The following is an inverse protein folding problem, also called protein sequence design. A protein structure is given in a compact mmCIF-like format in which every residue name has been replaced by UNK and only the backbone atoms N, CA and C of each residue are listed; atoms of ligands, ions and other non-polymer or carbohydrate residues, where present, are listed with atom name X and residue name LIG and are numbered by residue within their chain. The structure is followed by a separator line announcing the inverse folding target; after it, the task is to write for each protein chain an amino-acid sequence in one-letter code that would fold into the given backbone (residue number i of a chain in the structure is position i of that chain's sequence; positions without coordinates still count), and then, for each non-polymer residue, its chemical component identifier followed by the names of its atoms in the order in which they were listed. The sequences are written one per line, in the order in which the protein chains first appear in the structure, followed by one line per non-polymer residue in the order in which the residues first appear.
data_IF_972106145202
#
_entry.id   IF_972106145202
#
_cell.length_a   1.000
_cell.length_b   1.000
_cell.length_c   1.000
_cell.angle_alpha   90.00
_cell.angle_beta   90.00
_cell.angle_gamma   90.00
#
_symmetry.space_group_name_H-M   'P 1'
#
loop_
_entity.id
_entity.type
_entity.pdbx_description
1 polymer ?
#
# COMPACT_ATOMS: atom_id res chain seq x y z
N UNK A 1 -17.59 10.08 8.72
CA UNK A 1 -17.08 9.52 8.87
C UNK A 1 -15.40 9.56 8.17
N UNK A 2 -14.43 9.27 9.32
CA UNK A 2 -13.05 9.27 9.01
C UNK A 2 -12.87 8.05 8.69
N UNK A 3 -12.19 7.53 7.74
CA UNK A 3 -11.92 6.03 7.11
C UNK A 3 -10.43 5.85 7.92
N UNK A 4 -10.11 6.78 8.62
CA UNK A 4 -8.55 6.79 8.87
C UNK A 4 -8.60 6.81 10.39
N UNK A 5 -9.88 6.42 11.22
CA UNK A 5 -9.89 6.67 12.76
C UNK A 5 -9.46 5.81 13.20
N UNK A 6 -8.46 6.35 14.10
CA UNK A 6 -7.20 5.30 14.75
C UNK A 6 -7.95 4.18 15.81
N UNK A 7 -7.02 4.09 16.36
CA UNK A 7 -7.69 2.29 17.42
C UNK A 7 -6.14 3.05 18.32
N UNK A 8 -6.58 2.38 19.08
CA UNK A 8 -5.03 2.11 20.41
C UNK A 8 -3.99 1.19 20.23
N UNK A 9 -2.67 1.74 19.69
CA UNK A 9 -1.49 0.07 19.16
C UNK A 9 -1.78 -0.52 20.31
N UNK A 10 -2.44 -0.41 21.34
CA UNK A 10 -2.57 -1.77 22.42
C UNK A 10 -3.48 -2.85 22.55
N UNK A 11 -4.61 -2.30 21.43
CA UNK A 11 -5.39 -3.33 21.31
C UNK A 11 -5.68 -4.23 20.27
N UNK A 12 -5.85 -5.64 20.07
CA UNK A 12 -5.74 -6.22 18.84
C UNK A 12 -7.01 -5.93 18.03
N UNK A 13 -7.16 -6.05 16.79
CA UNK A 13 -8.47 -6.35 16.31
C UNK A 13 -8.47 -6.70 14.95
N UNK A 14 -9.37 -7.56 14.64
CA UNK A 14 -9.53 -8.11 13.44
C UNK A 14 -10.07 -7.63 12.27
N UNK A 15 -9.62 -7.82 11.15
CA UNK A 15 -10.14 -6.90 9.58
C UNK A 15 -10.50 -7.81 8.94
N UNK A 16 -12.15 -8.24 8.91
CA UNK A 16 -12.33 -9.67 7.75
C UNK A 16 -12.93 -9.00 6.30
N UNK A 17 -13.18 -9.83 5.61
CA UNK A 17 -13.92 -9.60 4.18
C UNK A 17 -13.24 -8.40 3.70
N UNK A 18 -11.93 -8.21 3.69
CA UNK A 18 -10.92 -6.82 3.23
C UNK A 18 -11.81 -7.02 1.39
N UNK A 19 -11.43 -8.33 0.78
CA UNK A 19 -11.60 -8.62 -0.39
C UNK A 19 -13.27 -8.09 -1.36
N UNK A 20 -13.78 -8.38 -0.80
CA UNK A 20 -15.68 -8.10 -0.97
C UNK A 20 -15.59 -6.78 -0.78
N UNK A 21 -15.28 -6.43 0.53
CA UNK A 21 -15.36 -5.01 1.13
C UNK A 21 -14.93 -3.87 0.06
N UNK A 22 -13.43 -4.40 -0.56
CA UNK A 22 -13.28 -3.53 -1.55
C UNK A 22 -12.78 -4.01 -3.10
N UNK A 23 -13.70 -4.20 -3.91
CA UNK A 23 -13.42 -5.13 -4.99
C UNK A 23 -12.85 -4.11 -5.93
N UNK A 24 -12.42 -4.50 -7.01
CA UNK A 24 -11.43 -4.14 -7.70
C UNK A 24 -12.70 -3.08 -8.82
N UNK A 25 -12.24 -1.99 -9.02
CA UNK A 25 -13.16 -1.12 -9.65
C UNK A 25 -12.98 -0.61 -11.09
N UNK A 26 -13.58 -0.84 -12.38
CA UNK A 26 -13.19 -0.70 -13.69
C UNK A 26 -12.60 1.01 -13.99
N UNK A 27 -11.68 0.65 -14.35
CA UNK A 27 -10.93 2.29 -14.67
C UNK A 27 -10.80 3.31 -13.24
N UNK A 28 -10.70 2.37 -12.45
CA UNK A 28 -10.08 2.95 -11.28
C UNK A 28 -9.10 2.81 -10.38
N UNK A 29 -8.14 3.49 -9.53
CA UNK A 29 -7.95 3.16 -8.09
C UNK A 29 -9.13 3.55 -7.09
N UNK A 30 -8.60 2.47 -5.74
CA UNK A 30 -8.80 2.66 -4.69
C UNK A 30 -8.40 2.34 -3.45
N UNK A 31 -8.25 3.07 -2.25
CA UNK A 31 -8.05 2.32 -1.30
C UNK A 31 -8.52 2.85 -0.09
N UNK A 32 -8.23 2.12 0.98
CA UNK A 32 -9.23 1.87 2.31
C UNK A 32 -7.84 1.41 3.60
N UNK A 33 -7.64 2.38 4.60
CA UNK A 33 -7.02 2.68 5.72
C UNK A 33 -7.63 1.32 6.41
N UNK A 34 -6.98 0.43 6.99
CA UNK A 34 -7.43 -1.00 7.63
C UNK A 34 -6.83 -0.97 8.48
N UNK A 35 -5.54 -0.90 8.96
CA UNK A 35 -5.28 -0.58 10.30
C UNK A 35 -5.04 1.28 10.84
N UNK A 36 -4.97 1.47 12.13
CA UNK A 36 -4.28 2.86 11.87
C UNK A 36 -3.89 3.04 13.25
N UNK A 37 -3.17 3.14 13.83
CA UNK A 37 -2.52 3.81 15.68
C UNK A 37 -0.99 4.29 15.25
N UNK A 38 -0.85 4.85 16.70
CA UNK A 38 0.63 5.46 16.36
C UNK A 38 1.83 4.97 16.18
N UNK A 39 1.73 3.54 15.96
CA UNK A 39 2.82 2.84 15.53
C UNK A 39 2.99 2.61 13.72
N UNK A 40 1.56 2.00 13.18
CA UNK A 40 2.00 1.52 12.15
C UNK A 40 0.88 2.08 11.24
N UNK A 41 0.52 2.07 9.78
CA UNK A 41 -0.56 2.53 9.12
C UNK A 41 -0.59 1.27 8.43
N UNK A 42 -1.76 0.61 8.01
CA UNK A 42 -2.16 -0.46 6.81
C UNK A 42 -2.86 -0.49 5.98
N UNK A 43 -2.57 0.10 4.35
CA UNK A 43 -3.91 0.50 3.51
C UNK A 43 -3.84 -0.52 2.61
N UNK A 44 -4.94 -1.07 2.19
CA UNK A 44 -5.23 -1.78 0.98
C UNK A 44 -5.89 -1.14 -0.10
N UNK A 45 -4.91 -1.29 -1.31
CA UNK A 45 -5.36 -0.32 -2.54
C UNK A 45 -5.76 -1.84 -3.92
N UNK A 46 -6.43 -1.24 -4.50
CA UNK A 46 -7.02 -1.90 -5.85
C UNK A 46 -6.51 -0.94 -7.15
N UNK A 47 -6.17 -1.44 -8.01
CA UNK A 47 -5.93 -0.94 -8.87
C UNK A 47 -6.56 -1.66 -10.29
N UNK A 48 -7.35 -0.99 -11.14
CA UNK A 48 -7.34 -1.62 -12.18
C UNK A 48 -6.21 -1.67 -13.55
N UNK A 49 -6.67 -2.55 -14.58
CA UNK A 49 -5.47 -2.74 -15.61
C UNK A 49 -5.03 -1.01 -15.73
N UNK A 50 -3.87 -0.76 -16.01
CA UNK A 50 -3.70 0.85 -16.69
C UNK A 50 -3.29 1.89 -15.58
N UNK A 51 -3.64 1.48 -14.93
CA UNK A 51 -3.89 2.73 -13.18
C UNK A 51 -2.63 2.92 -12.76
N UNK A 52 -1.83 4.37 -12.77
CA UNK A 52 -0.62 4.61 -12.73
C UNK A 52 -0.45 5.01 -10.93
N UNK A 53 0.27 5.27 -10.13
CA UNK A 53 0.83 5.63 -8.82
C UNK A 53 1.68 6.68 -9.20
N UNK A 54 1.74 8.18 -9.37
CA UNK A 54 3.09 8.90 -9.89
C UNK A 54 3.76 8.86 -8.67
N UNK A 55 5.04 9.32 -9.08
CA UNK A 55 6.21 8.99 -8.41
C UNK A 55 6.01 10.25 -7.07
N UNK A 56 6.53 9.11 -6.23
CA UNK A 56 6.24 10.27 -4.47
C UNK A 56 6.85 9.56 -3.28
N UNK A 57 7.29 10.18 -2.01
CA UNK A 57 7.55 9.44 -1.31
C UNK A 57 6.50 9.71 0.21
N UNK A 58 7.99 9.31 1.24
CA UNK A 58 7.01 9.14 2.35
C UNK A 58 7.90 9.22 3.41
N UNK A 59 7.92 9.64 4.79
CA UNK A 59 8.95 9.96 5.44
C UNK A 59 8.74 8.24 6.52
N UNK A 60 7.74 7.54 6.21
CA UNK A 60 7.95 6.39 6.79
C UNK A 60 8.33 5.08 6.29
N UNK A 61 8.86 3.94 7.00
CA UNK A 61 9.64 3.04 6.39
C UNK A 61 8.50 2.14 5.54
N UNK A 62 8.38 1.72 4.47
CA UNK A 62 7.05 1.32 4.38
C UNK A 62 7.51 -0.18 3.37
N UNK A 63 6.37 -1.49 3.77
CA UNK A 63 6.46 -2.33 3.26
C UNK A 63 5.53 -3.01 2.10
N UNK A 64 5.42 -3.09 0.68
CA UNK A 64 4.56 -3.43 -0.17
C UNK A 64 4.75 -4.95 -0.38
N UNK A 65 3.43 -5.29 -0.36
CA UNK A 65 3.00 -6.46 -0.81
C UNK A 65 2.03 -6.92 -1.86
N UNK A 66 2.32 -7.10 -3.57
CA UNK A 66 1.45 -7.48 -4.23
C UNK A 66 0.88 -8.68 -4.06
N UNK A 67 -0.43 -9.01 -3.72
CA UNK A 67 -1.55 -9.45 -3.51
C UNK A 67 -2.40 -9.94 -4.84
N UNK A 68 -2.50 -9.59 -6.02
CA UNK A 68 -2.78 -10.10 -6.60
C UNK A 68 -2.61 -9.15 -8.34
N UNK A 69 -2.28 -9.67 -9.52
CA UNK A 69 -2.16 -8.91 -10.52
C UNK A 69 -0.49 -8.97 -10.71
N UNK A 70 -0.04 -8.37 -11.84
CA UNK A 70 0.93 -8.01 -11.96
C UNK A 70 0.94 -6.52 -12.22
N UNK A 71 2.30 -5.69 -11.57
CA UNK A 71 2.76 -4.89 -11.67
C UNK A 71 4.25 -3.59 -11.80
N UNK A 72 4.54 -3.13 -12.81
CA UNK A 72 5.83 -2.43 -12.69
C UNK A 72 5.89 -1.35 -11.67
N UNK A 73 7.14 -1.94 -11.04
CA UNK A 73 7.16 -0.61 -9.71
C UNK A 73 9.04 -0.22 -9.77
N UNK A 74 9.05 1.36 -9.65
CA UNK A 74 10.04 1.91 -9.22
C UNK A 74 10.67 2.47 -8.17
N UNK A 75 11.55 2.26 -8.05
CA UNK A 75 12.15 3.54 -6.73
C UNK A 75 13.42 3.81 -7.77
N UNK A 76 13.60 5.14 -7.26
CA UNK A 76 14.36 5.87 -8.00
C UNK A 76 15.05 5.65 -10.05
N UNK A 77 15.50 5.44 -9.72
CA UNK A 77 15.95 4.98 -11.22
C UNK A 77 15.76 3.56 -11.66
N UNK A 78 15.63 2.56 -10.72
CA UNK A 78 15.71 1.20 -10.82
C UNK A 78 13.98 0.77 -11.01
N UNK A 79 13.56 -0.10 -11.83
CA UNK A 79 12.17 -0.92 -11.90
C UNK A 79 12.25 -2.02 -11.78
N UNK A 80 10.87 -3.04 -11.64
CA UNK A 80 10.91 -4.50 -12.04
C UNK A 80 9.19 -4.49 -11.69
N UNK A 81 8.95 -5.36 -12.56
CA UNK A 81 7.89 -6.35 -12.42
C UNK A 81 7.30 -7.13 -11.52
N UNK A 82 6.60 -6.79 -10.68
CA UNK A 82 5.92 -7.40 -9.04
C UNK A 82 5.27 -8.57 -10.14
N UNK A 83 4.94 -9.75 -9.33
CA UNK A 83 3.31 -10.45 -9.61
C UNK A 83 3.41 -11.30 -8.21
N UNK A 84 2.23 -11.56 -7.99
CA UNK A 84 1.47 -11.84 -6.90
C UNK A 84 2.34 -12.29 -5.80
N UNK A 85 2.33 -11.93 -4.42
CA UNK A 85 3.22 -12.23 -3.42
C UNK A 85 4.53 -11.95 -3.73
N UNK A 86 4.91 -11.11 -4.42
CA UNK A 86 6.13 -10.13 -4.30
C UNK A 86 6.43 -9.38 -3.12
N UNK A 87 7.25 -8.61 -2.71
CA UNK A 87 7.01 -7.80 -1.57
C UNK A 87 8.12 -7.04 -1.59
N UNK A 88 8.01 -5.23 -1.28
CA UNK A 88 9.17 -4.29 -1.97
C UNK A 88 9.26 -4.03 -0.23
N UNK A 89 10.99 -3.43 -0.28
CA UNK A 89 10.79 -2.40 0.90
C UNK A 89 10.99 -1.56 0.55
N UNK A 90 10.34 -0.11 1.13
CA UNK A 90 10.88 1.23 0.70
C UNK A 90 11.68 2.01 1.91
N UNK A 91 13.03 2.07 2.03
CA UNK A 91 13.45 2.96 3.28
C UNK A 91 12.38 4.11 3.03
N UNK A 92 12.57 5.21 4.38
CA UNK A 92 11.95 6.52 4.52
C UNK A 92 12.85 7.29 3.54
N UNK A 93 11.58 8.17 3.09
CA UNK A 93 11.88 9.27 1.89
C UNK A 93 12.45 8.89 0.01
N UNK A 94 12.84 7.53 0.39
CA UNK A 94 12.76 7.03 -1.14
C UNK A 94 11.75 7.01 -2.00
N UNK A 95 11.88 7.74 -3.40
CA UNK A 95 10.95 8.22 -4.37
C UNK A 95 10.49 6.61 -5.02
N UNK A 96 9.38 6.61 -5.22
CA UNK A 96 8.73 4.97 -5.97
C UNK A 96 7.55 5.85 -6.79
N UNK A 97 7.43 4.62 -7.28
CA UNK A 97 6.40 4.86 -8.71
C UNK A 97 5.77 3.35 -8.80
N UNK A 98 4.48 3.62 -9.38
CA UNK A 98 3.93 2.05 -9.72
C UNK A 98 3.02 2.42 -11.35
N UNK A 99 2.69 1.38 -11.92
CA UNK A 99 1.71 0.77 -12.83
C UNK A 99 0.97 -0.32 -12.87
N UNK A 100 -0.11 -0.19 -12.99
CA UNK A 100 -0.94 -1.89 -12.85
C UNK A 100 -0.57 -2.19 -14.15
N UNK A 101 -0.47 -3.21 -14.31
CA UNK A 101 0.03 -4.28 -15.68
C UNK A 101 -1.62 -4.67 -15.68
N UNK A 102 -1.82 -5.22 -14.80
CA UNK A 102 -2.95 -6.38 -15.06
C UNK A 102 -3.89 -5.75 -13.63
N UNK A 103 -5.02 -5.90 -13.65
CA UNK A 103 -6.04 -6.00 -11.77
C UNK A 103 -5.22 -6.14 -11.47
N UNK A 104 -4.96 -5.21 -10.06
CA UNK A 104 -3.91 -5.21 -8.42
C UNK A 104 -5.05 -5.54 -7.71
N UNK A 105 -4.10 -5.71 -6.68
CA UNK A 105 -3.95 -6.18 -5.23
C UNK A 105 -3.22 -5.77 -4.39
N UNK A 106 -2.85 -4.47 -3.41
CA UNK A 106 -1.87 -4.03 -3.15
C UNK A 106 -1.97 -3.80 -1.25
N UNK A 107 -0.95 -4.19 -0.65
CA UNK A 107 -1.63 -3.90 0.42
C UNK A 107 0.37 -3.34 1.24
N UNK A 108 0.01 -2.29 1.49
CA UNK A 108 0.58 -1.34 2.45
C UNK A 108 0.98 -1.38 4.05
N UNK A 109 1.87 -1.93 4.51
CA UNK A 109 2.30 -1.35 5.67
C UNK A 109 3.12 -0.37 6.01
N UNK A 110 2.81 0.69 6.54
CA UNK A 110 3.27 1.70 6.72
C UNK A 110 4.24 2.11 8.49
N UNK A 111 5.08 2.18 8.61
CA UNK A 111 6.09 2.04 10.39
C UNK A 111 6.43 3.54 10.28
N UNK A 112 5.95 3.78 11.84
CA UNK A 112 6.59 5.51 11.93
C UNK A 112 8.25 4.52 12.72
N UNK A 113 8.63 5.71 11.94
CA UNK A 113 10.23 5.58 12.55
C UNK A 113 10.64 6.61 13.62
N UNK A 114 10.00 7.48 13.78
CA UNK A 114 10.04 8.39 15.33
C UNK A 114 11.37 9.23 15.04
N UNK A 115 11.59 10.01 15.84
CA UNK A 115 12.57 10.87 15.24
C UNK A 115 13.98 10.03 15.78
N UNK A 116 14.95 10.75 14.61
CA UNK A 116 15.97 10.29 15.02
C UNK A 116 17.40 11.10 14.83
N UNK A 117 18.31 10.94 15.45
CA UNK A 117 19.23 12.16 15.73
C UNK A 117 20.14 12.11 14.42
#
# INVERSE_FOLDING_TARGET
MSPSSSTPSTESLFRLGLNAALPISEEATTSRVVVNNDILRTVVFTFDAGQVLTEHSSPRAVIVTLLEGEMDFSIGNRSERLKAGDVVYLAPNDRHALTAVTACRMQLVMVEVGARD
#
